data_IF_893772435188
#
_entry.id   IF_893772435188
#
_cell.length_a   1.000
_cell.length_b   1.000
_cell.length_c   1.000
_cell.angle_alpha   90.00
_cell.angle_beta   90.00
_cell.angle_gamma   90.00
#
_symmetry.space_group_name_H-M   'P 1'
#
loop_
_entity.id
_entity.type
_entity.pdbx_description
1 polymer ?
#
# COMPACT_ATOMS: atom_id res chain seq x y z
N UNK A 1 -29.30 -33.20 45.66
CA UNK A 1 -28.99 -33.03 44.99
C UNK A 1 -28.71 -32.10 44.83
N UNK A 2 -28.37 -31.53 44.12
CA UNK A 2 -27.65 -31.22 43.57
C UNK A 2 -27.48 -30.75 42.67
N UNK A 3 -27.50 -30.15 42.09
CA UNK A 3 -27.15 -29.48 41.37
C UNK A 3 -26.52 -28.81 40.72
N UNK A 4 -26.61 -28.29 40.47
CA UNK A 4 -26.05 -27.79 39.34
C UNK A 4 -26.09 -26.99 38.91
N UNK A 5 -25.54 -26.44 38.67
CA UNK A 5 -25.36 -25.80 37.79
C UNK A 5 -24.65 -25.24 36.83
N UNK A 6 -24.38 -24.75 36.82
CA UNK A 6 -23.74 -24.48 36.02
C UNK A 6 -23.26 -23.31 35.63
N UNK A 7 -23.35 -23.18 34.78
CA UNK A 7 -23.29 -22.49 34.36
C UNK A 7 -23.02 -22.17 33.55
N UNK A 8 -22.76 -21.69 32.87
CA UNK A 8 -22.76 -21.13 31.80
C UNK A 8 -22.20 -20.01 31.77
N UNK A 9 -21.48 -19.71 31.62
CA UNK A 9 -21.15 -19.21 31.01
C UNK A 9 -20.41 -19.01 30.11
N UNK A 10 -20.38 -18.45 29.17
CA UNK A 10 -19.96 -18.89 28.52
C UNK A 10 -20.23 -17.85 27.66
N UNK A 11 -19.84 -17.79 27.14
CA UNK A 11 -19.81 -16.64 26.30
C UNK A 11 -19.60 -15.76 25.71
N UNK A 12 -19.21 -15.40 25.90
CA UNK A 12 -18.85 -13.98 25.91
C UNK A 12 -17.80 -13.57 25.06
N UNK A 13 -17.09 -13.86 24.62
CA UNK A 13 -16.14 -13.68 24.31
C UNK A 13 -16.01 -13.11 22.76
N UNK A 14 -17.12 -13.20 21.96
CA UNK A 14 -16.92 -12.96 20.93
C UNK A 14 -16.66 -12.00 20.55
N UNK A 15 -16.67 -10.98 20.57
CA UNK A 15 -17.28 -10.15 19.93
C UNK A 15 -15.70 -9.62 19.20
N UNK A 16 -14.76 -9.67 19.62
CA UNK A 16 -14.06 -8.82 19.39
C UNK A 16 -13.72 -8.81 17.89
N UNK A 17 -13.74 -9.88 17.17
CA UNK A 17 -13.33 -9.84 15.30
C UNK A 17 -13.45 -8.61 14.85
N UNK A 18 -14.87 -8.46 14.60
CA UNK A 18 -14.89 -7.70 13.90
C UNK A 18 -14.28 -6.44 13.83
N UNK A 19 -13.63 -6.07 14.46
CA UNK A 19 -13.10 -4.21 14.71
C UNK A 19 -12.47 -4.84 13.41
N UNK A 20 -11.30 -5.52 13.14
CA UNK A 20 -10.59 -5.31 12.44
C UNK A 20 -10.73 -5.38 11.16
N UNK A 21 -11.99 -5.65 10.52
CA UNK A 21 -12.05 -5.19 9.34
C UNK A 21 -12.30 -4.86 8.52
N UNK A 22 -12.36 -3.32 9.21
CA UNK A 22 -12.41 -2.09 8.49
C UNK A 22 -11.28 -1.64 8.69
N UNK A 23 -9.97 -2.10 9.34
CA UNK A 23 -8.46 -1.56 9.27
C UNK A 23 -7.99 -1.49 8.23
N UNK A 24 -8.67 -2.61 6.75
CA UNK A 24 -7.81 -2.58 5.56
C UNK A 24 -8.24 -1.32 4.50
N UNK A 25 -8.74 -0.63 4.95
CA UNK A 25 -8.65 0.49 3.90
C UNK A 25 -8.06 1.40 4.34
N UNK A 26 -7.46 2.38 3.40
CA UNK A 26 -6.70 3.39 3.43
C UNK A 26 -5.12 2.57 4.05
N UNK A 27 -4.85 3.72 5.36
CA UNK A 27 -3.46 3.49 5.41
C UNK A 27 -2.74 2.20 6.42
N UNK A 28 -4.40 1.68 7.05
CA UNK A 28 -4.10 0.88 8.07
C UNK A 28 -3.31 -0.58 7.37
N UNK A 29 -2.75 -1.02 8.42
CA UNK A 29 -1.40 -2.20 7.81
C UNK A 29 -0.31 -1.59 6.85
N UNK A 30 -0.33 -0.78 7.12
CA UNK A 30 1.31 0.04 6.80
C UNK A 30 2.09 0.28 7.74
N UNK A 31 3.29 0.75 7.39
CA UNK A 31 3.85 0.71 8.81
C UNK A 31 3.90 2.57 8.83
N UNK A 32 4.35 3.25 9.78
CA UNK A 32 3.90 4.54 10.55
C UNK A 32 4.70 5.32 9.57
N UNK A 33 6.04 5.38 9.51
CA UNK A 33 7.28 5.81 9.33
C UNK A 33 7.38 5.70 7.61
N UNK A 34 7.43 6.73 6.62
CA UNK A 34 7.47 6.67 5.13
C UNK A 34 8.98 6.38 4.83
N UNK A 35 8.99 5.75 3.94
CA UNK A 35 10.29 4.93 3.32
C UNK A 35 10.47 5.02 2.01
N UNK A 36 11.79 4.91 1.64
CA UNK A 36 11.97 5.25 -0.15
C UNK A 36 12.42 4.08 -0.57
N UNK A 37 11.94 3.33 -1.77
CA UNK A 37 12.72 1.94 -2.68
C UNK A 37 12.84 2.59 -3.73
N UNK A 38 13.98 2.76 -4.64
CA UNK A 38 14.87 2.85 -5.70
C UNK A 38 14.84 1.43 -6.59
N UNK A 39 14.32 1.67 -7.86
CA UNK A 39 14.54 0.40 -8.59
C UNK A 39 14.09 0.83 -10.23
N UNK A 40 13.63 -0.23 -11.07
CA UNK A 40 13.40 0.14 -12.38
C UNK A 40 12.11 -0.31 -12.51
N UNK A 41 11.28 0.67 -13.25
CA UNK A 41 10.10 0.13 -13.80
C UNK A 41 9.32 -1.31 -14.48
N UNK A 42 8.97 -2.28 -13.92
CA UNK A 42 8.68 -3.55 -13.98
C UNK A 42 7.44 -3.21 -14.96
N UNK A 43 6.67 -3.00 -14.55
CA UNK A 43 4.89 -3.05 -15.50
C UNK A 43 4.53 -1.67 -14.85
N UNK A 44 4.20 -1.45 -16.26
CA UNK A 44 4.04 0.66 -16.18
C UNK A 44 2.42 0.86 -15.42
N UNK A 45 2.24 2.20 -15.55
CA UNK A 45 1.26 2.11 -14.99
C UNK A 45 0.20 1.95 -15.26
N UNK A 46 -0.79 1.18 -14.02
CA UNK A 46 -2.17 0.72 -14.21
C UNK A 46 -3.23 1.49 -13.96
N UNK A 47 -4.27 2.24 -14.07
CA UNK A 47 -5.33 2.94 -14.18
C UNK A 47 -6.54 1.63 -13.66
N UNK A 48 -6.64 0.69 -13.53
CA UNK A 48 -7.79 0.10 -14.37
C UNK A 48 -8.53 -0.49 -12.89
N UNK A 49 -7.46 -0.99 -11.84
CA UNK A 49 -7.97 -1.07 -10.53
C UNK A 49 -8.58 0.29 -9.77
N UNK A 50 -8.87 -0.09 -8.54
CA UNK A 50 -9.44 0.65 -7.60
C UNK A 50 -8.59 1.91 -7.17
N UNK A 51 -7.53 1.39 -7.26
CA UNK A 51 -6.09 2.07 -7.17
C UNK A 51 -5.14 2.07 -8.68
N UNK A 52 -4.30 3.05 -8.68
CA UNK A 52 -3.65 3.16 -9.43
C UNK A 52 -2.11 2.19 -9.23
N UNK A 53 -1.78 1.37 -10.09
CA UNK A 53 -0.53 0.46 -9.53
C UNK A 53 0.21 0.07 -10.67
N UNK A 54 1.81 -0.53 -10.01
CA UNK A 54 2.66 -0.19 -10.95
C UNK A 54 3.40 -1.28 -10.03
N UNK A 55 4.55 -1.86 -10.97
CA UNK A 55 5.82 -2.66 -10.01
C UNK A 55 7.03 -1.83 -10.30
N UNK A 56 7.87 -2.45 -9.50
CA UNK A 56 9.47 -1.63 -9.91
C UNK A 56 10.03 -3.10 -9.35
N UNK A 57 11.80 -3.21 -9.58
CA UNK A 57 12.64 -4.53 -9.17
C UNK A 57 13.53 -3.25 -8.60
N UNK A 58 13.79 -3.43 -7.50
CA UNK A 58 15.26 -2.96 -6.50
C UNK A 58 16.39 -3.59 -6.72
N UNK A 59 16.99 -3.00 -6.34
CA UNK A 59 18.67 -3.26 -6.91
C UNK A 59 19.32 -4.80 -6.55
N UNK A 60 18.60 -5.55 -5.98
CA UNK A 60 18.29 -6.57 -5.01
C UNK A 60 17.43 -7.73 -6.12
N UNK A 61 17.04 -7.34 -6.83
CA UNK A 61 15.81 -8.14 -7.57
C UNK A 61 15.08 -8.53 -7.26
N UNK A 62 14.35 -7.36 -6.21
CA UNK A 62 13.28 -8.03 -5.71
C UNK A 62 12.07 -7.22 -6.68
N UNK A 63 11.49 -7.67 -6.39
CA UNK A 63 9.71 -6.56 -7.42
C UNK A 63 9.02 -6.47 -5.99
N UNK A 64 8.53 -5.33 -6.31
CA UNK A 64 7.69 -4.46 -5.60
C UNK A 64 6.76 -4.29 -5.92
N UNK A 65 5.07 -4.43 -5.65
CA UNK A 65 3.68 -3.72 -5.81
C UNK A 65 3.54 -2.35 -4.98
N UNK A 66 3.57 -1.96 -6.27
CA UNK A 66 3.51 -0.21 -5.68
C UNK A 66 2.30 0.20 -6.03
N UNK A 67 1.41 0.52 -4.71
CA UNK A 67 0.15 0.86 -5.11
C UNK A 67 -0.08 2.27 -4.90
N UNK A 68 -1.05 3.28 -5.91
CA UNK A 68 -0.83 4.63 -6.03
C UNK A 68 -1.96 4.95 -5.60
N UNK A 69 -2.21 6.19 -6.06
CA UNK A 69 -3.69 6.65 -5.03
C UNK A 69 -5.26 6.32 -6.39
N UNK A 70 -6.21 6.57 -6.17
CA UNK A 70 -7.08 6.22 -7.14
C UNK A 70 -7.07 6.61 -8.35
N UNK A 71 -7.83 5.96 -8.81
CA UNK A 71 -7.11 6.43 -10.91
C UNK A 71 -7.16 7.96 -10.93
N UNK A 72 -8.08 8.69 -10.38
CA UNK A 72 -8.17 10.06 -11.02
C UNK A 72 -7.23 10.60 -10.51
N UNK A 73 -6.85 10.54 -8.71
CA UNK A 73 -6.14 11.59 -8.30
C UNK A 73 -4.67 10.98 -9.06
N UNK A 74 -4.41 9.81 -9.42
CA UNK A 74 -3.44 9.36 -9.86
C UNK A 74 -2.75 9.99 -11.33
N UNK A 75 -3.72 9.46 -11.93
CA UNK A 75 -4.09 10.55 -13.47
C UNK A 75 -3.56 11.90 -12.98
N UNK A 76 -4.57 12.59 -12.05
CA UNK A 76 -3.99 14.21 -11.94
C UNK A 76 -2.88 14.44 -11.31
N UNK A 77 -2.30 13.87 -10.58
CA UNK A 77 -0.77 13.53 -10.76
C UNK A 77 -0.14 14.03 -11.68
N UNK A 78 -0.10 13.37 -12.67
CA UNK A 78 0.55 13.01 -14.06
C UNK A 78 0.86 11.72 -14.03
N UNK A 79 0.47 11.06 -13.57
CA UNK A 79 1.00 9.64 -13.52
C UNK A 79 -0.24 8.79 -14.37
N UNK A 80 0.49 8.41 -15.40
CA UNK A 80 -0.79 7.33 -16.48
C UNK A 80 0.31 6.51 -17.58
N UNK A 81 -0.24 5.55 -17.95
CA UNK A 81 0.28 4.74 -18.73
C UNK A 81 1.41 5.12 -19.67
N UNK A 82 2.83 5.30 -19.88
CA UNK A 82 3.57 5.56 -20.73
C UNK A 82 4.05 6.89 -20.46
N UNK A 83 3.85 7.44 -19.32
CA UNK A 83 4.75 8.46 -18.32
C UNK A 83 5.84 8.81 -18.26
N UNK A 84 6.14 6.74 -17.57
CA UNK A 84 7.55 6.86 -17.49
C UNK A 84 7.90 5.31 -17.84
N UNK A 85 8.40 5.74 -18.96
CA UNK A 85 8.88 3.92 -19.10
C UNK A 85 9.70 3.09 -18.77
N UNK A 86 9.15 1.35 -19.25
CA UNK A 86 9.29 1.29 -18.54
C UNK A 86 10.90 0.68 -18.61
N UNK A 87 11.46 0.08 -18.10
CA UNK A 87 12.88 0.23 -17.52
C UNK A 87 13.80 1.02 -17.08
N UNK A 88 12.80 2.41 -16.75
CA UNK A 88 13.30 3.81 -16.12
C UNK A 88 13.44 3.41 -14.87
N UNK A 89 14.40 3.72 -14.04
CA UNK A 89 14.68 4.58 -12.85
C UNK A 89 13.57 4.99 -12.26
N UNK A 90 13.56 4.44 -11.03
CA UNK A 90 12.59 5.62 -10.16
C UNK A 90 12.40 5.17 -8.69
N UNK A 91 12.31 6.52 -8.59
CA UNK A 91 12.25 6.70 -6.66
C UNK A 91 11.05 6.47 -6.10
N UNK A 92 10.50 5.53 -5.43
CA UNK A 92 9.20 5.48 -4.78
C UNK A 92 9.05 5.39 -3.49
N UNK A 93 8.16 6.73 -2.79
CA UNK A 93 8.24 7.40 -1.61
C UNK A 93 7.11 6.54 -0.55
N UNK A 94 6.85 6.01 -0.10
CA UNK A 94 5.64 5.82 0.84
C UNK A 94 5.67 4.47 2.07
N UNK A 95 4.51 4.26 2.38
CA UNK A 95 4.65 3.31 3.39
C UNK A 95 4.20 2.14 3.38
N UNK A 96 5.47 1.71 4.08
CA UNK A 96 5.25 -0.19 3.55
C UNK A 96 4.37 -0.73 4.46
N UNK A 97 4.37 -2.35 3.65
CA UNK A 97 3.58 -2.81 4.22
C UNK A 97 4.36 -3.39 5.56
N UNK A 98 3.33 -3.39 6.79
CA UNK A 98 4.02 -3.73 8.30
C UNK A 98 4.50 -5.05 8.22
N UNK A 99 3.88 -5.93 7.32
CA UNK A 99 4.29 -7.46 7.05
C UNK A 99 5.68 -7.34 6.38
N UNK A 100 6.28 -7.81 7.11
CA UNK A 100 8.03 -7.61 6.19
C UNK A 100 8.33 -8.79 5.51
N UNK A 101 7.38 -9.41 4.97
CA UNK A 101 6.86 -10.43 3.95
C UNK A 101 7.03 -9.95 2.63
N UNK A 102 6.22 -8.85 3.00
CA UNK A 102 5.29 -8.30 1.81
C UNK A 102 5.66 -7.39 1.66
N UNK A 103 6.14 -6.92 -0.14
CA UNK A 103 6.99 -5.99 -0.15
C UNK A 103 6.37 -5.24 -1.36
N UNK A 104 5.64 -4.32 -0.89
CA UNK A 104 4.56 -3.12 -0.76
C UNK A 104 4.75 -2.22 -0.24
N UNK A 105 4.58 -1.58 -1.32
CA UNK A 105 4.38 0.26 -0.26
C UNK A 105 2.75 0.86 -1.00
N UNK A 106 2.09 1.65 -0.41
CA UNK A 106 1.42 2.37 -0.88
C UNK A 106 1.88 3.52 -0.50
N UNK A 107 2.08 3.95 -1.89
CA UNK A 107 2.84 5.22 -2.47
C UNK A 107 2.37 6.69 -1.80
N UNK A 108 2.91 7.60 -1.42
CA UNK A 108 2.69 8.97 -1.96
C UNK A 108 3.44 9.94 -3.06
N UNK A 109 4.55 9.67 -3.57
CA UNK A 109 4.98 10.08 -4.25
C UNK A 109 6.32 9.25 -5.11
N UNK A 110 6.22 9.22 -6.40
CA UNK A 110 7.13 8.72 -7.21
C UNK A 110 7.64 9.57 -7.89
N UNK A 111 9.31 9.73 -7.92
CA UNK A 111 10.25 10.29 -8.44
C UNK A 111 11.50 9.91 -9.63
N UNK A 112 11.08 10.13 -10.82
CA UNK A 112 11.61 10.21 -12.50
C UNK A 112 12.08 11.34 -12.75
N UNK A 113 13.69 11.00 -13.12
CA UNK A 113 14.45 12.11 -13.64
C UNK A 113 14.07 13.53 -12.95
N UNK A 114 14.39 13.63 -11.72
CA UNK A 114 13.61 14.70 -11.30
C UNK A 114 12.74 15.36 -10.60
N UNK A 115 11.90 14.85 -11.39
CA UNK A 115 10.13 15.01 -11.18
C UNK A 115 9.25 13.92 -10.04
N UNK A 116 8.39 15.08 -9.78
CA UNK A 116 8.06 14.27 -8.65
C UNK A 116 6.54 14.32 -8.98
N UNK A 117 5.75 12.83 -8.44
CA UNK A 117 4.45 13.00 -9.08
C UNK A 117 4.06 12.48 -7.67
N UNK A 118 3.35 13.35 -7.26
CA UNK A 118 2.96 13.53 -5.37
C UNK A 118 1.17 13.11 -5.66
N UNK A 119 0.84 12.08 -5.91
CA UNK A 119 -0.31 10.93 -6.02
C UNK A 119 -0.88 11.19 -4.61
N UNK A 120 -0.09 11.54 -3.04
CA UNK A 120 -0.83 12.17 -2.01
C UNK A 120 0.03 13.24 -1.57
N UNK A 121 -0.24 14.17 -1.89
CA UNK A 121 0.72 15.75 -1.49
C UNK A 121 0.19 16.13 -0.03
N UNK A 122 -0.27 15.67 0.57
CA UNK A 122 -1.01 16.03 1.76
C UNK A 122 -0.21 15.03 2.80
N UNK A 123 0.27 14.37 2.00
CA UNK A 123 0.73 12.57 3.12
C UNK A 123 2.05 12.91 3.14
N UNK A 124 3.14 13.65 2.27
CA UNK A 124 4.21 13.10 2.33
C UNK A 124 5.65 13.45 3.54
N UNK A 125 5.90 13.49 4.26
CA UNK A 125 6.93 13.72 5.45
C UNK A 125 8.04 13.14 4.88
#
# INVERSE_FOLDING_TARGET
METRFFACLAGAALALVGAQATAHHGWAGQQTDQSEVTGTLKTDVSLAGAHGSMQIVDDKGQVWDITLAPPARTEGAGLKPGVIPVGAKVTVRGNRSSDAKRFEMKTVRVTHEGKNYDVYPDRIT
#
